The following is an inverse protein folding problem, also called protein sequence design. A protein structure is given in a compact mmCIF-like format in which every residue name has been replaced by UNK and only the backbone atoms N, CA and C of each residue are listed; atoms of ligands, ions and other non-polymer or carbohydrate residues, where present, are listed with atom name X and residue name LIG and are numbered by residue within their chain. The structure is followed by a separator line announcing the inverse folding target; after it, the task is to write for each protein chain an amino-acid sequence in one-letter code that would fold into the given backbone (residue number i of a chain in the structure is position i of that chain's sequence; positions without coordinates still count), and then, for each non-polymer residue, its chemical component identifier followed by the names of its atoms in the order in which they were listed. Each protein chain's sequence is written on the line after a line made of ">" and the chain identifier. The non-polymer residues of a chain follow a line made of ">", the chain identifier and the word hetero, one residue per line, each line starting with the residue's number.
data_IF_625280849464
#
_entry.id   IF_625280849464
#
_cell.length_a   1.000
_cell.length_b   1.000
_cell.length_c   1.000
_cell.angle_alpha   90.00
_cell.angle_beta   90.00
_cell.angle_gamma   90.00
#
_symmetry.space_group_name_H-M   'P 1'
#
loop_
_entity.id
_entity.type
_entity.pdbx_description
1 polymer ?
#
# COMPACT_ATOMS: atom_id res chain seq x y z
N UNK A 1 9.29 3.72 -38.61
CA UNK A 1 9.97 2.95 -37.81
C UNK A 1 10.14 3.10 -36.69
N UNK A 2 9.09 2.75 -35.27
CA UNK A 2 8.88 3.53 -34.55
C UNK A 2 9.48 2.39 -33.17
N UNK A 3 10.40 2.14 -32.97
CA UNK A 3 10.77 1.17 -31.89
C UNK A 3 10.34 1.82 -30.56
N UNK A 4 10.10 0.86 -29.54
CA UNK A 4 9.36 1.12 -28.45
C UNK A 4 10.17 0.88 -27.68
N UNK A 5 11.11 1.18 -26.67
CA UNK A 5 11.84 0.79 -25.64
C UNK A 5 11.37 -0.39 -25.14
N UNK A 6 11.88 -1.69 -24.52
CA UNK A 6 11.51 -2.84 -23.49
C UNK A 6 12.16 -1.88 -22.49
N UNK A 7 10.92 -1.68 -21.58
CA UNK A 7 11.30 -1.01 -20.26
C UNK A 7 11.18 -2.48 -19.60
N UNK A 8 11.87 -3.43 -19.07
CA UNK A 8 12.20 -4.08 -18.39
C UNK A 8 11.99 -4.26 -16.83
N UNK A 9 11.01 -4.46 -16.27
CA UNK A 9 10.54 -4.43 -14.74
C UNK A 9 11.19 -5.50 -14.15
N UNK A 10 12.56 -5.38 -13.53
CA UNK A 10 12.81 -6.40 -12.59
C UNK A 10 12.67 -6.49 -10.98
N UNK A 11 12.10 -7.42 -11.01
CA UNK A 11 11.27 -7.36 -9.35
C UNK A 11 11.85 -8.34 -8.99
N UNK A 12 12.97 -7.98 -8.28
CA UNK A 12 14.00 -8.80 -7.56
C UNK A 12 12.84 -9.58 -6.66
N UNK A 13 12.71 -11.09 -6.61
CA UNK A 13 12.40 -11.67 -5.35
C UNK A 13 13.67 -12.29 -5.02
N UNK A 14 13.36 -11.43 -3.77
CA UNK A 14 14.72 -12.84 -2.74
C UNK A 14 13.83 -13.88 -1.89
N UNK A 15 14.03 -14.48 -2.37
CA UNK A 15 14.32 -16.10 -1.48
C UNK A 15 15.27 -16.02 -0.31
N UNK A 16 14.69 -16.09 0.55
CA UNK A 16 15.94 -15.58 1.89
C UNK A 16 16.87 -17.17 1.83
N UNK A 17 18.23 -17.45 1.44
CA UNK A 17 18.98 -18.58 1.77
C UNK A 17 19.74 -17.78 2.51
N UNK A 18 20.15 -17.44 3.36
CA UNK A 18 21.66 -16.87 3.99
C UNK A 18 22.90 -17.64 3.41
N UNK A 19 23.48 -16.23 2.70
CA UNK A 19 25.15 -16.45 3.01
C UNK A 19 25.43 -15.04 2.72
N UNK A 20 26.93 -14.94 3.79
CA UNK A 20 27.16 -13.50 4.17
C UNK A 20 27.88 -12.56 3.08
N UNK A 21 27.30 -11.33 3.98
CA UNK A 21 27.52 -10.26 2.94
C UNK A 21 26.93 -9.32 1.97
N UNK A 22 26.00 -8.96 2.15
CA UNK A 22 25.28 -8.39 1.33
C UNK A 22 24.32 -7.62 2.04
N UNK A 23 24.05 -5.95 2.15
CA UNK A 23 23.47 -4.96 2.87
C UNK A 23 21.83 -5.29 2.72
N UNK A 24 20.97 -5.62 3.44
CA UNK A 24 19.31 -6.00 3.39
C UNK A 24 18.82 -4.46 3.36
N UNK A 25 18.82 -3.99 2.43
CA UNK A 25 17.95 -2.71 2.60
C UNK A 25 16.48 -3.06 2.89
N UNK A 26 16.18 -2.92 4.47
CA UNK A 26 14.75 -2.96 4.78
C UNK A 26 13.61 -2.49 3.84
N UNK A 27 12.84 -3.46 3.69
CA UNK A 27 11.38 -2.54 3.29
C UNK A 27 10.15 -2.54 4.52
N UNK A 28 11.00 -0.84 5.05
CA UNK A 28 10.29 -0.50 6.15
C UNK A 28 8.82 -0.24 5.78
N UNK A 29 7.57 -1.46 6.42
CA UNK A 29 5.75 -1.00 6.30
C UNK A 29 6.03 0.10 7.60
N UNK A 30 5.51 0.74 6.86
CA UNK A 30 4.41 2.11 8.06
C UNK A 30 4.11 1.86 9.12
N UNK A 31 3.93 1.96 10.01
CA UNK A 31 3.13 1.76 11.11
C UNK A 31 1.44 2.69 10.55
N UNK A 32 1.42 2.91 9.44
CA UNK A 32 -0.09 3.43 8.65
C UNK A 32 -0.19 2.59 7.70
N UNK A 33 0.61 1.27 7.52
CA UNK A 33 -0.32 0.35 6.60
C UNK A 33 0.44 0.38 5.10
N UNK A 34 0.89 1.28 4.97
CA UNK A 34 1.63 1.90 3.64
C UNK A 34 2.86 0.93 3.61
N UNK A 35 3.58 0.67 2.39
CA UNK A 35 4.77 0.33 2.14
C UNK A 35 5.15 0.64 0.75
N UNK A 36 6.30 1.36 0.55
CA UNK A 36 7.50 2.77 -0.17
C UNK A 36 8.41 1.28 -0.66
N UNK A 37 8.48 1.40 -2.35
CA UNK A 37 9.64 0.73 -2.60
C UNK A 37 10.96 1.99 -2.61
N UNK A 38 11.90 1.49 -2.04
CA UNK A 38 12.92 1.84 -1.88
C UNK A 38 13.99 1.80 -3.11
N UNK A 39 15.14 2.75 -4.15
CA UNK A 39 15.90 2.43 -4.85
C UNK A 39 16.93 0.95 -3.94
N UNK A 40 17.49 0.20 -5.10
CA UNK A 40 18.15 -0.78 -4.87
C UNK A 40 20.06 -0.41 -4.02
N UNK A 41 20.42 0.32 -4.43
CA UNK A 41 21.36 1.00 -4.53
C UNK A 41 21.59 2.83 -5.26
N UNK A 42 22.58 3.19 -4.03
CA UNK A 42 23.42 4.27 -4.88
C UNK A 42 24.13 3.82 -5.74
N UNK A 43 24.07 3.71 -7.37
CA UNK A 43 25.65 3.20 -8.10
C UNK A 43 25.90 4.25 -8.85
N UNK A 44 26.43 4.83 -8.97
CA UNK A 44 27.15 5.83 -10.20
C UNK A 44 26.06 6.37 -11.36
N UNK A 45 25.17 5.19 -11.71
CA UNK A 45 24.83 5.43 -12.73
C UNK A 45 23.38 5.39 -13.12
N UNK A 46 23.25 5.75 -12.12
CA UNK A 46 21.32 5.95 -11.61
C UNK A 46 20.64 6.98 -13.09
N UNK A 47 21.83 7.89 -12.88
CA UNK A 47 21.03 8.85 -14.50
C UNK A 47 20.21 8.37 -15.31
N UNK A 48 20.62 7.14 -15.52
CA UNK A 48 20.21 6.61 -16.96
C UNK A 48 18.82 5.92 -16.80
N UNK A 49 18.39 5.87 -15.27
CA UNK A 49 17.30 5.00 -15.03
C UNK A 49 15.86 6.08 -14.67
N UNK A 50 14.82 5.61 -14.81
CA UNK A 50 13.74 6.57 -14.43
C UNK A 50 13.07 6.19 -13.26
N UNK A 51 13.09 7.53 -12.10
CA UNK A 51 13.13 7.04 -10.70
C UNK A 51 11.68 6.81 -10.47
N UNK A 52 10.95 5.94 -9.61
CA UNK A 52 9.43 5.42 -9.63
C UNK A 52 9.55 5.39 -8.24
N UNK A 53 8.13 5.80 -7.74
CA UNK A 53 8.07 5.45 -6.41
C UNK A 53 6.69 4.48 -6.05
N UNK A 54 6.48 3.52 -5.33
CA UNK A 54 5.55 2.61 -5.38
C UNK A 54 4.77 2.81 -4.29
N UNK A 55 3.76 3.68 -4.33
CA UNK A 55 3.17 3.47 -3.00
C UNK A 55 1.72 2.42 -2.99
N UNK A 56 2.34 1.39 -1.74
CA UNK A 56 0.49 0.71 -1.93
C UNK A 56 0.18 0.04 -0.84
N UNK A 57 -1.09 -0.24 -1.40
CA UNK A 57 -1.75 -0.85 0.06
C UNK A 57 -2.55 -1.77 -0.31
N UNK A 58 -2.73 -3.00 0.40
CA UNK A 58 -3.68 -4.28 0.22
C UNK A 58 -3.97 -4.37 1.19
N UNK A 59 -5.35 -5.43 1.25
CA UNK A 59 -5.49 -6.20 2.46
C UNK A 59 -6.68 -5.87 3.24
N UNK A 60 -7.11 -4.55 2.90
CA UNK A 60 -7.72 -3.16 3.98
C UNK A 60 -8.51 -3.87 4.59
N UNK A 61 -9.35 -4.30 4.31
CA UNK A 61 -10.31 -5.43 4.88
C UNK A 61 -10.93 -4.64 5.87
N UNK A 62 -11.81 -3.34 5.69
CA UNK A 62 -12.92 -2.01 5.99
C UNK A 62 -12.26 -1.80 7.37
N UNK A 63 -11.13 -2.22 7.65
CA UNK A 63 -10.72 -1.06 8.59
C UNK A 63 -10.52 0.37 8.66
N UNK A 64 -11.69 0.88 8.33
CA UNK A 64 -11.22 2.16 8.22
C UNK A 64 -11.31 3.33 9.68
N UNK A 65 -11.80 2.83 11.05
CA UNK A 65 -10.88 3.11 12.19
C UNK A 65 -9.83 2.71 12.40
N UNK A 66 -8.87 3.45 13.35
CA UNK A 66 -7.68 2.43 13.65
C UNK A 66 -7.79 1.20 14.73
N UNK A 67 -6.74 0.08 14.36
CA UNK A 67 -6.91 -0.80 15.31
C UNK A 67 -6.00 -1.06 16.29
N UNK A 68 -6.10 -1.87 17.09
CA UNK A 68 -4.72 -2.62 17.94
C UNK A 68 -3.53 -3.42 16.94
N UNK A 69 -2.73 -3.16 17.42
CA UNK A 69 -1.38 -4.19 16.62
C UNK A 69 -1.69 -5.50 16.15
N UNK A 70 -3.28 -5.95 17.06
CA UNK A 70 -3.61 -7.42 16.72
C UNK A 70 -4.70 -7.39 15.40
N UNK A 71 -4.66 -6.46 14.71
CA UNK A 71 -5.64 -5.74 14.12
C UNK A 71 -7.23 -5.76 14.49
N UNK A 72 -7.32 -5.97 15.90
CA UNK A 72 -8.64 -5.89 16.19
C UNK A 72 -9.04 -3.93 16.87
N UNK A 73 -10.09 -3.92 17.61
CA UNK A 73 -10.56 -3.00 17.68
C UNK A 73 -9.79 -2.24 18.93
N UNK A 74 -9.26 -0.84 18.70
CA UNK A 74 -8.52 -0.44 19.66
C UNK A 74 -9.10 0.00 20.84
N UNK A 75 -8.40 0.39 21.90
CA UNK A 75 -8.66 0.75 23.07
C UNK A 75 -7.58 1.36 23.96
N UNK A 76 -7.95 2.87 23.42
CA UNK A 76 -6.63 3.42 23.24
C UNK A 76 -6.53 4.10 25.30
N UNK A 77 -7.71 3.84 25.98
CA UNK A 77 -7.82 4.23 27.25
C UNK A 77 -7.63 2.77 28.50
N UNK A 78 -7.72 1.92 27.65
CA UNK A 78 -6.44 0.68 28.40
C UNK A 78 -5.52 0.64 27.93
N UNK A 79 -4.83 1.98 27.45
CA UNK A 79 -3.50 2.02 27.32
C UNK A 79 -2.76 1.46 25.53
N UNK A 80 -3.65 0.50 24.76
CA UNK A 80 -3.10 0.13 23.60
C UNK A 80 -2.82 1.03 22.75
N UNK A 81 -1.69 0.88 21.91
CA UNK A 81 -1.16 1.08 20.77
C UNK A 81 -2.19 1.43 19.30
N UNK A 82 -2.66 1.83 19.05
CA UNK A 82 -3.56 2.09 17.55
C UNK A 82 -2.49 2.52 16.86
N UNK A 83 -2.84 2.03 15.47
CA UNK A 83 -2.07 1.80 14.00
C UNK A 83 -3.31 1.86 13.40
N UNK A 84 -2.69 2.32 12.29
CA UNK A 84 -3.57 2.20 10.65
C UNK A 84 -4.78 3.44 10.66
N UNK A 85 -6.27 2.87 10.57
CA UNK A 85 -7.09 3.45 10.21
C UNK A 85 -7.11 4.40 8.54
N UNK A 86 -8.18 4.65 8.13
CA UNK A 86 -8.18 4.86 6.91
C UNK A 86 -7.54 6.36 6.70
N UNK A 87 -8.39 7.43 7.75
CA UNK A 87 -7.66 8.88 7.94
C UNK A 87 -6.35 8.63 7.86
N UNK A 88 -5.74 8.05 8.75
CA UNK A 88 -4.02 7.89 9.00
C UNK A 88 -3.53 7.44 7.54
N UNK A 89 -3.79 6.34 6.81
CA UNK A 89 -3.55 6.16 5.50
C UNK A 89 -3.60 7.14 4.41
N UNK A 90 -4.59 7.67 4.45
CA UNK A 90 -5.09 9.28 3.60
C UNK A 90 -4.18 10.57 3.42
N UNK A 91 -3.67 10.52 4.88
CA UNK A 91 -2.96 11.22 5.62
C UNK A 91 -1.34 11.51 4.93
N UNK A 92 -0.99 10.23 5.38
CA UNK A 92 0.60 9.58 4.88
C UNK A 92 0.38 9.47 3.80
N UNK A 93 -0.42 9.30 2.60
CA UNK A 93 -0.59 8.57 1.55
C UNK A 93 -0.01 10.12 0.60
N UNK A 94 -0.38 11.08 0.89
CA UNK A 94 -1.13 12.35 0.42
C UNK A 94 0.54 13.06 0.75
N UNK A 95 1.17 12.98 2.05
CA UNK A 95 2.19 13.62 2.28
C UNK A 95 3.25 12.36 2.06
N UNK A 96 3.55 11.42 1.39
CA UNK A 96 4.58 10.39 0.85
C UNK A 96 4.24 11.18 -0.70
N UNK A 97 3.26 11.33 -1.40
CA UNK A 97 3.27 11.37 -2.80
C UNK A 97 4.15 13.19 -3.20
N UNK A 98 4.06 14.10 -2.01
CA UNK A 98 4.46 15.26 -1.81
C UNK A 98 6.28 14.96 -1.65
N UNK A 99 6.72 14.18 -0.76
CA UNK A 99 8.08 13.88 -0.55
C UNK A 99 8.47 13.37 -1.45
N UNK A 100 8.04 12.63 -2.53
CA UNK A 100 8.56 11.78 -3.56
C UNK A 100 8.25 12.65 -4.74
N UNK A 101 7.78 13.91 -4.81
CA UNK A 101 7.21 14.37 -6.10
C UNK A 101 8.56 14.10 -7.31
N UNK A 102 9.74 14.24 -6.74
CA UNK A 102 10.75 14.46 -7.70
C UNK A 102 10.89 13.09 -8.72
N UNK A 103 10.04 11.98 -7.60
CA UNK A 103 10.71 10.75 -8.41
C UNK A 103 9.28 9.57 -8.68
N UNK A 104 8.33 10.30 -9.28
CA UNK A 104 7.07 10.03 -10.07
C UNK A 104 6.33 9.03 -9.03
N UNK A 105 5.47 9.58 -7.95
CA UNK A 105 5.03 8.70 -6.99
C UNK A 105 3.57 8.23 -7.93
N UNK A 106 3.28 7.27 -7.48
CA UNK A 106 2.59 6.09 -8.02
C UNK A 106 1.82 5.68 -6.67
N UNK A 107 0.30 5.81 -6.56
CA UNK A 107 -1.11 5.29 -5.50
C UNK A 107 -1.31 3.74 -6.11
N UNK A 108 -1.09 2.50 -5.47
CA UNK A 108 -1.29 1.54 -5.99
C UNK A 108 -2.42 0.94 -4.83
N UNK A 109 -3.74 0.10 -5.29
CA UNK A 109 -4.56 -0.46 -4.48
C UNK A 109 -4.38 -2.21 -4.66
N UNK A 110 -4.13 -2.92 -3.94
CA UNK A 110 -3.69 -4.59 -4.88
C UNK A 110 -4.82 -5.25 -3.95
N UNK A 111 -6.59 -4.44 -3.95
CA UNK A 111 -7.45 -5.01 -3.58
C UNK A 111 -7.86 -5.83 -2.25
N UNK A 112 -8.51 -6.76 -1.93
CA UNK A 112 -9.24 -6.93 -1.02
C UNK A 112 -9.72 -5.86 0.48
N UNK A 113 -9.92 -4.55 -0.32
CA UNK A 113 -10.30 -3.16 0.55
C UNK A 113 -11.94 -3.97 1.20
N UNK A 114 -13.22 -4.56 0.50
CA UNK A 114 -14.14 -5.33 0.73
C UNK A 114 -13.91 -6.32 2.12
N UNK A 115 -14.75 -6.70 2.65
CA UNK A 115 -15.59 -7.85 3.95
C UNK A 115 -14.25 -7.09 5.32
N UNK A 116 -14.57 -7.79 6.10
CA UNK A 116 -13.50 -7.61 7.40
C UNK A 116 -14.14 -7.37 8.90
N UNK A 117 -14.46 -5.61 8.62
CA UNK A 117 -15.23 -5.35 10.10
C UNK A 117 -16.95 -4.92 10.07
N UNK A 118 -17.54 -4.76 10.91
CA UNK A 118 -18.85 -4.71 10.61
C UNK A 118 -19.28 -3.50 9.77
N UNK A 119 -18.31 -2.53 10.02
CA UNK A 119 -18.80 -1.67 8.19
C UNK A 119 -19.27 -1.96 6.88
N UNK A 120 -18.26 -3.15 6.52
CA UNK A 120 -18.96 -3.76 5.55
C UNK A 120 -19.98 -4.57 5.81
N UNK A 121 -20.35 -5.07 6.49
CA UNK A 121 -21.22 -6.26 7.46
C UNK A 121 -22.64 -5.37 6.84
N UNK A 122 -22.65 -3.97 7.62
CA UNK A 122 -24.12 -3.29 7.36
C UNK A 122 -23.95 -2.46 6.30
N UNK A 123 -23.02 -1.60 5.72
CA UNK A 123 -23.07 -0.72 4.56
C UNK A 123 -22.46 -1.17 3.31
N UNK A 124 -21.76 -2.47 3.49
CA UNK A 124 -21.40 -2.92 2.03
C UNK A 124 -20.30 -2.51 1.14
N UNK A 125 -20.55 -2.12 0.04
CA UNK A 125 -19.24 -1.11 -0.93
C UNK A 125 -19.85 0.24 -1.24
N UNK A 126 -21.29 0.07 -0.21
CA UNK A 126 -21.52 1.80 -0.07
C UNK A 126 -20.18 2.58 0.47
N UNK A 127 -20.27 1.73 1.80
CA UNK A 127 -18.90 2.63 2.75
C UNK A 127 -17.32 2.58 1.85
N UNK A 128 -17.40 0.87 1.76
CA UNK A 128 -15.69 1.14 1.07
C UNK A 128 -15.57 2.33 -0.03
N UNK A 129 -16.85 2.16 -1.22
CA UNK A 129 -16.50 3.28 -2.51
C UNK A 129 -16.55 4.94 -1.98
N UNK A 130 -16.71 4.67 -0.97
CA UNK A 130 -17.09 6.12 -0.51
C UNK A 130 -15.80 6.74 0.39
N UNK A 131 -15.28 5.91 1.05
CA UNK A 131 -13.95 6.23 1.68
C UNK A 131 -12.95 5.88 0.24
N UNK A 132 -12.82 4.98 -0.48
CA UNK A 132 -11.83 4.68 -1.31
C UNK A 132 -11.58 5.82 -2.11
N UNK A 133 -12.83 6.61 -2.11
CA UNK A 133 -13.15 8.13 -3.62
C UNK A 133 -12.15 8.89 -2.91
N UNK A 134 -11.42 8.83 -1.55
CA UNK A 134 -11.45 10.11 -0.62
C UNK A 134 -10.23 10.26 -0.86
N UNK A 135 -9.33 9.39 -1.77
CA UNK A 135 -7.82 9.00 -1.99
C UNK A 135 -8.13 7.95 -3.00
N UNK A 136 -8.25 8.34 -4.15
CA UNK A 136 -8.45 7.95 -5.10
C UNK A 136 -7.26 7.39 -5.65
N UNK A 137 -7.31 6.06 -6.05
CA UNK A 137 -5.55 5.19 -6.46
C UNK A 137 -5.41 5.52 -7.60
N UNK A 138 -4.09 5.66 -8.69
CA UNK A 138 -3.78 5.50 -10.02
C UNK A 138 -3.98 4.28 -10.31
N UNK A 139 -4.35 2.67 -9.79
CA UNK A 139 -4.87 1.70 -10.07
C UNK A 139 -5.16 1.38 -9.36
N UNK A 140 -6.35 0.56 -9.37
CA UNK A 140 -6.68 -1.06 -7.86
C UNK A 140 -7.34 -1.89 -8.85
N UNK A 141 -6.53 -3.26 -8.34
CA UNK A 141 -7.10 -4.32 -8.29
C UNK A 141 -8.26 -5.28 -7.48
N UNK A 142 -9.17 -5.98 -8.37
CA UNK A 142 -9.77 -6.65 -7.78
C UNK A 142 -9.34 -7.78 -6.68
N UNK A 143 -9.58 -7.75 -5.38
CA UNK A 143 -8.84 -9.07 -4.64
C UNK A 143 -9.94 -9.87 -4.90
N UNK A 144 -10.25 -11.24 -3.84
CA UNK A 144 -11.13 -12.40 -3.63
C UNK A 144 -12.19 -11.69 -2.86
N UNK A 145 -12.17 -11.28 -1.88
CA UNK A 145 -13.30 -10.61 -0.96
C UNK A 145 -13.79 -9.06 -1.63
N UNK A 146 -13.53 -8.64 -2.78
CA UNK A 146 -14.58 -7.74 -3.44
C UNK A 146 -15.59 -8.87 -4.52
N UNK A 147 -15.45 -10.38 -4.39
CA UNK A 147 -16.44 -11.33 -4.96
C UNK A 147 -17.20 -11.77 -4.00
N UNK A 148 -17.42 -11.72 -2.10
CA UNK A 148 -17.98 -12.07 -1.50
C UNK A 148 -19.58 -12.36 -1.32
N UNK A 149 -19.87 -11.10 -2.01
CA UNK A 149 -21.23 -10.72 -2.33
C UNK A 149 -21.74 -11.18 -3.71
N UNK A 150 -21.37 -11.52 -4.79
CA UNK A 150 -21.28 -12.04 -6.01
C UNK A 150 -21.08 -10.59 -6.74
N UNK A 151 -21.38 -10.69 -8.00
CA UNK A 151 -21.06 -9.79 -9.15
C UNK A 151 -21.84 -9.07 -9.28
N UNK A 152 -22.99 -9.18 -8.56
CA UNK A 152 -24.62 -8.75 -8.81
C UNK A 152 -24.38 -6.86 -8.17
#
# INVERSE_FOLDING_TARGET
>A
MWTVPRVTLRIAFCFSVAVASGVCSAVFASEQGVVISKPWRNEPNDDLLYPLTIIHLNDFHARFEETNTVSTRCKPDEGERCIGGYARVVARVKSLQQEYADRNPIYLNAGDSFQGTIWYTLLRWNVTSYFLNMLPADAMTLGNHEFDHGVE
#
